data_IF_147744523989
#
_entry.id   IF_147744523989
#
_cell.length_a   1.000
_cell.length_b   1.000
_cell.length_c   1.000
_cell.angle_alpha   90.00
_cell.angle_beta   90.00
_cell.angle_gamma   90.00
#
_symmetry.space_group_name_H-M   'P 1'
#
loop_
_entity.id
_entity.type
_entity.pdbx_description
1 polymer ?
#
# COMPACT_ATOMS: atom_id res chain seq x y z
N UNK A 1 -2.76 -35.55 -128.16
CA UNK A 1 -1.92 -35.44 -129.04
C UNK A 1 -1.26 -36.63 -129.71
N UNK A 2 -1.49 -37.87 -129.35
CA UNK A 2 -1.27 -38.91 -130.04
C UNK A 2 -2.56 -39.49 -131.04
N UNK A 3 -3.97 -38.90 -131.21
CA UNK A 3 -5.32 -39.49 -132.02
C UNK A 3 -4.54 -38.41 -133.15
N UNK A 4 -3.31 -37.40 -133.50
CA UNK A 4 -3.36 -36.33 -134.45
C UNK A 4 -2.21 -37.59 -135.32
N UNK A 5 -1.49 -38.37 -134.82
CA UNK A 5 -0.23 -39.26 -135.82
C UNK A 5 -1.09 -40.42 -136.90
N UNK A 6 -2.22 -41.35 -135.88
CA UNK A 6 -2.23 -42.16 -136.86
C UNK A 6 -3.30 -41.64 -138.02
N UNK A 7 -2.96 -40.70 -138.77
CA UNK A 7 -4.46 -40.36 -139.54
C UNK A 7 -3.82 -39.89 -140.67
N UNK A 8 -2.24 -39.90 -140.29
CA UNK A 8 -1.22 -39.12 -141.86
C UNK A 8 -0.91 -40.47 -142.79
N UNK A 9 -0.85 -41.88 -141.95
CA UNK A 9 -0.35 -43.23 -143.08
C UNK A 9 -1.23 -43.51 -144.04
N UNK A 10 -2.82 -42.78 -144.59
CA UNK A 10 -3.45 -43.45 -145.68
C UNK A 10 -3.98 -42.44 -146.69
N UNK A 11 -2.65 -41.94 -146.99
CA UNK A 11 -2.98 -41.05 -148.47
C UNK A 11 -2.08 -41.85 -149.69
N UNK A 12 -3.26 -42.76 -149.82
CA UNK A 12 -2.63 -43.46 -151.21
C UNK A 12 -2.77 -42.25 -152.88
N UNK A 13 -1.80 -42.22 -153.15
CA UNK A 13 -1.43 -41.40 -154.39
C UNK A 13 -1.55 -42.14 -155.23
N UNK A 14 -2.92 -42.69 -156.08
CA UNK A 14 -2.64 -42.82 -157.67
C UNK A 14 -2.39 -42.44 -158.59
N UNK A 15 -1.26 -43.09 -159.27
CA UNK A 15 -0.18 -42.61 -160.33
C UNK A 15 -1.04 -42.73 -161.90
N UNK A 16 -1.02 -41.40 -162.47
CA UNK A 16 -1.00 -41.18 -163.68
C UNK A 16 0.30 -41.63 -164.57
N UNK A 17 0.38 -42.79 -165.75
CA UNK A 17 0.99 -42.86 -167.23
C UNK A 17 2.58 -42.16 -167.04
N UNK A 18 3.10 -43.48 -167.51
CA UNK A 18 3.72 -43.42 -168.37
C UNK A 18 5.58 -42.52 -167.82
N UNK A 19 5.94 -44.02 -168.02
CA UNK A 19 7.54 -44.08 -168.88
C UNK A 19 8.88 -44.30 -167.76
N UNK A 20 9.84 -44.88 -167.79
CA UNK A 20 11.08 -45.40 -166.58
C UNK A 20 12.03 -45.00 -166.56
N UNK A 21 12.28 -44.31 -165.37
CA UNK A 21 14.10 -44.12 -165.60
C UNK A 21 14.41 -43.57 -164.36
N UNK A 22 15.01 -44.76 -163.46
CA UNK A 22 16.71 -43.96 -162.31
C UNK A 22 16.06 -43.35 -161.27
N UNK A 23 16.02 -44.79 -160.68
CA UNK A 23 17.14 -44.36 -158.60
C UNK A 23 15.86 -43.80 -157.85
N UNK A 24 15.82 -44.91 -156.37
CA UNK A 24 15.18 -44.48 -155.28
C UNK A 24 15.20 -43.19 -154.56
N UNK A 25 14.45 -42.63 -154.05
CA UNK A 25 14.70 -41.33 -153.20
C UNK A 25 14.17 -41.71 -151.85
N UNK A 26 14.23 -43.42 -151.58
CA UNK A 26 13.99 -44.06 -150.03
C UNK A 26 14.95 -43.88 -149.27
N UNK A 27 16.38 -43.59 -149.46
CA UNK A 27 17.39 -43.39 -148.70
C UNK A 27 17.27 -42.01 -147.74
N UNK A 28 17.11 -40.68 -148.62
CA UNK A 28 17.03 -39.35 -147.99
C UNK A 28 16.32 -39.71 -147.02
N UNK A 29 15.50 -39.70 -146.76
CA UNK A 29 14.50 -39.86 -145.49
C UNK A 29 14.48 -40.98 -144.66
N UNK A 30 15.59 -41.77 -144.25
CA UNK A 30 15.61 -42.41 -143.42
C UNK A 30 16.59 -41.71 -141.99
N UNK A 31 17.64 -41.25 -142.87
CA UNK A 31 18.66 -40.56 -141.87
C UNK A 31 17.92 -38.91 -141.20
N UNK A 32 17.05 -38.60 -142.25
CA UNK A 32 16.21 -37.66 -141.65
C UNK A 32 15.48 -37.90 -140.51
N UNK A 33 14.66 -38.88 -140.45
CA UNK A 33 13.68 -39.26 -139.52
C UNK A 33 14.87 -40.11 -138.39
N UNK A 34 15.88 -40.68 -138.60
CA UNK A 34 16.66 -40.78 -137.43
C UNK A 34 17.30 -39.71 -137.14
N UNK A 35 17.53 -38.47 -137.26
CA UNK A 35 18.34 -37.62 -136.96
C UNK A 35 16.95 -36.66 -136.09
N UNK A 36 15.66 -36.66 -136.18
CA UNK A 36 14.48 -36.25 -135.98
C UNK A 36 14.20 -37.03 -134.84
N UNK A 37 14.25 -38.46 -134.77
CA UNK A 37 14.06 -38.87 -133.51
C UNK A 37 15.28 -38.56 -132.51
N UNK A 38 16.40 -38.67 -132.92
CA UNK A 38 17.70 -38.74 -132.22
C UNK A 38 17.63 -36.92 -131.36
N UNK A 39 17.52 -35.65 -131.81
CA UNK A 39 17.15 -34.65 -131.44
C UNK A 39 15.58 -34.37 -131.08
N UNK A 40 14.83 -35.31 -130.87
CA UNK A 40 13.93 -35.05 -130.21
C UNK A 40 13.67 -36.11 -128.93
N UNK A 41 14.72 -37.02 -128.96
CA UNK A 41 15.14 -38.09 -127.58
C UNK A 41 15.78 -36.71 -127.15
N UNK A 42 17.06 -35.97 -127.57
CA UNK A 42 18.52 -35.21 -127.19
C UNK A 42 17.25 -33.90 -126.67
N UNK A 43 16.03 -33.26 -126.77
CA UNK A 43 15.11 -32.39 -126.29
C UNK A 43 14.37 -33.02 -125.19
N UNK A 44 13.70 -34.23 -125.46
CA UNK A 44 13.29 -34.68 -124.30
C UNK A 44 14.06 -35.11 -122.87
N UNK A 45 15.56 -35.31 -123.29
CA UNK A 45 16.45 -35.38 -122.10
C UNK A 45 17.07 -33.84 -121.78
N UNK A 46 17.14 -32.73 -122.64
CA UNK A 46 16.94 -31.48 -122.01
C UNK A 46 16.18 -31.49 -121.08
N UNK A 47 14.30 -31.53 -121.58
CA UNK A 47 13.42 -31.36 -120.80
C UNK A 47 13.84 -32.01 -118.74
N UNK A 48 13.80 -33.23 -119.15
CA UNK A 48 14.45 -33.96 -117.81
C UNK A 48 14.88 -32.96 -117.21
N UNK A 49 16.12 -33.24 -117.59
CA UNK A 49 17.22 -32.43 -116.99
C UNK A 49 16.95 -30.63 -116.44
N UNK A 50 15.97 -30.16 -116.98
CA UNK A 50 15.40 -28.52 -116.71
C UNK A 50 14.34 -28.86 -115.82
N UNK A 51 13.17 -30.07 -115.78
CA UNK A 51 12.75 -30.31 -114.80
C UNK A 51 13.26 -30.69 -113.53
N UNK A 52 14.00 -31.32 -113.69
CA UNK A 52 14.83 -31.95 -112.09
C UNK A 52 15.56 -30.24 -111.82
N UNK A 53 16.46 -29.98 -112.53
CA UNK A 53 17.09 -28.60 -111.98
C UNK A 53 15.94 -27.49 -111.60
N UNK A 54 14.53 -27.75 -111.91
CA UNK A 54 13.52 -26.69 -111.23
C UNK A 54 13.20 -27.37 -110.20
N UNK A 55 12.78 -28.39 -109.47
CA UNK A 55 12.82 -29.06 -108.81
C UNK A 55 13.69 -28.83 -107.78
N UNK A 56 15.06 -29.03 -107.84
CA UNK A 56 16.41 -28.83 -107.20
C UNK A 56 16.33 -27.26 -106.81
N UNK A 57 15.27 -26.41 -107.40
CA UNK A 57 15.50 -25.43 -106.86
C UNK A 57 14.58 -24.78 -106.30
N UNK A 58 13.48 -25.68 -105.91
CA UNK A 58 11.99 -25.36 -105.32
C UNK A 58 12.52 -26.39 -104.53
N UNK A 59 13.12 -27.09 -104.14
CA UNK A 59 13.94 -27.98 -102.95
C UNK A 59 14.61 -26.66 -102.08
N UNK A 60 15.23 -25.92 -102.87
CA UNK A 60 16.41 -25.33 -102.35
C UNK A 60 15.39 -23.82 -101.37
N UNK A 61 14.76 -23.36 -102.53
CA UNK A 61 13.70 -22.57 -101.79
C UNK A 61 13.04 -22.53 -100.84
N UNK A 62 12.52 -23.51 -100.69
CA UNK A 62 11.01 -24.40 -99.60
C UNK A 62 12.19 -24.78 -98.42
N UNK A 63 13.46 -24.85 -98.25
CA UNK A 63 14.73 -25.35 -97.27
C UNK A 63 15.20 -23.74 -96.93
N UNK A 64 15.59 -22.77 -97.72
CA UNK A 64 16.00 -21.25 -97.39
C UNK A 64 14.69 -20.88 -96.80
N UNK A 65 13.17 -20.68 -97.27
CA UNK A 65 12.05 -20.35 -96.68
C UNK A 65 11.84 -20.90 -95.28
N UNK A 66 11.91 -22.14 -95.06
CA UNK A 66 11.85 -23.29 -93.59
C UNK A 66 12.79 -22.50 -92.62
N UNK A 67 14.15 -22.43 -93.29
CA UNK A 67 15.27 -21.70 -92.43
C UNK A 67 15.34 -20.24 -91.74
N UNK A 68 14.82 -19.20 -92.69
CA UNK A 68 14.10 -17.92 -92.63
C UNK A 68 13.28 -17.90 -91.49
N UNK A 69 11.94 -18.56 -92.01
CA UNK A 69 10.69 -18.41 -91.05
C UNK A 69 10.74 -19.20 -89.59
N UNK A 70 11.77 -20.42 -89.10
CA UNK A 70 12.44 -20.78 -87.91
C UNK A 70 13.26 -19.90 -87.30
N UNK A 71 13.58 -19.39 -87.81
CA UNK A 71 14.92 -18.02 -87.41
C UNK A 71 13.97 -16.92 -87.13
N UNK A 72 12.78 -16.45 -88.03
CA UNK A 72 12.17 -15.18 -87.51
C UNK A 72 11.06 -16.09 -85.95
N UNK A 73 10.32 -16.68 -85.92
CA UNK A 73 10.15 -17.32 -84.73
C UNK A 73 10.78 -17.35 -84.05
N UNK A 74 11.75 -18.01 -83.34
CA UNK A 74 12.95 -18.16 -82.89
C UNK A 74 13.09 -16.24 -82.32
N UNK A 75 13.67 -15.58 -83.02
CA UNK A 75 13.44 -14.13 -82.86
C UNK A 75 12.76 -13.71 -82.13
N UNK A 76 11.23 -13.83 -82.63
CA UNK A 76 9.98 -13.54 -82.13
C UNK A 76 9.76 -14.22 -80.60
N UNK A 77 10.26 -15.21 -80.20
CA UNK A 77 10.38 -15.85 -79.15
C UNK A 77 11.10 -14.73 -78.64
N UNK A 78 12.06 -15.69 -78.32
CA UNK A 78 13.16 -14.66 -77.76
C UNK A 78 12.87 -12.83 -77.44
N UNK A 79 12.47 -12.28 -78.40
CA UNK A 79 12.07 -11.25 -78.33
C UNK A 79 11.16 -10.61 -77.15
N UNK A 80 9.79 -11.78 -77.05
CA UNK A 80 8.94 -11.95 -76.06
C UNK A 80 9.15 -12.58 -75.05
N UNK A 81 10.24 -12.83 -74.43
CA UNK A 81 10.89 -13.75 -73.81
C UNK A 81 11.71 -12.53 -73.08
N UNK A 82 12.42 -11.94 -73.08
CA UNK A 82 13.34 -10.72 -72.91
C UNK A 82 12.18 -9.66 -72.62
N UNK A 83 10.84 -9.71 -73.43
CA UNK A 83 9.44 -8.05 -72.81
C UNK A 83 9.36 -8.99 -71.48
N UNK A 84 9.09 -10.23 -70.96
CA UNK A 84 8.92 -10.63 -69.64
C UNK A 84 9.72 -10.32 -69.00
N UNK A 85 11.12 -10.68 -68.86
CA UNK A 85 12.11 -10.51 -68.01
C UNK A 85 12.14 -8.86 -67.86
N UNK A 86 11.81 -7.99 -68.74
CA UNK A 86 12.05 -6.64 -68.19
C UNK A 86 11.03 -6.13 -67.84
N UNK A 87 9.35 -6.36 -68.06
CA UNK A 87 8.64 -6.52 -66.83
C UNK A 87 8.26 -6.94 -65.41
N UNK A 88 9.21 -7.73 -65.53
CA UNK A 88 9.90 -8.83 -64.03
C UNK A 88 10.49 -7.73 -63.62
N UNK A 89 11.61 -7.27 -64.03
CA UNK A 89 12.78 -6.58 -63.52
C UNK A 89 12.26 -5.15 -62.98
N UNK A 90 11.19 -4.62 -63.83
CA UNK A 90 10.21 -3.36 -63.59
C UNK A 90 9.52 -3.48 -62.48
N UNK A 91 8.93 -4.81 -62.19
CA UNK A 91 8.35 -4.75 -60.99
C UNK A 91 9.15 -5.01 -59.93
N UNK A 92 10.34 -5.74 -60.12
CA UNK A 92 10.62 -5.87 -58.78
C UNK A 92 11.63 -4.54 -58.51
N UNK A 93 11.86 -3.60 -59.20
CA UNK A 93 12.63 -2.20 -59.67
C UNK A 93 11.98 -1.03 -58.42
N UNK A 94 10.22 -1.29 -58.93
CA UNK A 94 9.34 -0.66 -58.21
C UNK A 94 9.08 -1.21 -56.71
N UNK A 95 9.81 -2.37 -56.81
CA UNK A 95 9.70 -2.57 -54.79
C UNK A 95 10.50 -2.04 -54.40
N UNK A 96 11.89 -1.95 -54.42
CA UNK A 96 12.71 -0.86 -54.05
C UNK A 96 12.50 0.09 -53.28
N UNK A 97 12.16 1.07 -53.81
CA UNK A 97 11.63 2.18 -52.37
C UNK A 97 10.77 1.89 -51.64
N UNK A 98 10.01 1.27 -51.77
CA UNK A 98 8.87 0.35 -50.47
C UNK A 98 9.78 -0.07 -49.60
N UNK A 99 10.53 -0.99 -50.15
CA UNK A 99 11.95 -1.81 -49.04
C UNK A 99 12.73 -0.58 -48.12
N UNK A 100 13.35 0.17 -49.14
CA UNK A 100 13.71 1.53 -48.13
C UNK A 100 13.13 2.12 -47.44
N UNK A 101 11.87 2.62 -47.67
CA UNK A 101 11.16 3.34 -47.03
C UNK A 101 10.55 2.49 -45.31
N UNK A 102 10.53 1.04 -45.73
CA UNK A 102 10.47 0.12 -44.29
C UNK A 102 11.76 -0.50 -43.62
N UNK A 103 12.46 -0.02 -44.30
CA UNK A 103 13.87 0.13 -43.75
C UNK A 103 14.58 1.25 -42.82
N UNK A 104 14.13 2.31 -42.99
CA UNK A 104 14.07 4.06 -42.54
C UNK A 104 12.73 3.79 -41.12
N UNK A 105 11.72 2.96 -41.49
CA UNK A 105 10.74 3.22 -40.39
C UNK A 105 11.09 2.10 -39.29
N UNK A 106 11.71 1.03 -39.84
CA UNK A 106 12.38 0.01 -38.84
C UNK A 106 13.63 0.79 -37.99
N UNK A 107 14.64 1.12 -39.17
CA UNK A 107 15.47 1.72 -37.98
C UNK A 107 14.78 3.41 -36.92
N UNK A 108 13.99 3.81 -37.33
CA UNK A 108 13.40 4.93 -36.62
C UNK A 108 13.25 4.52 -34.97
N UNK A 109 11.91 3.17 -35.54
CA UNK A 109 11.47 2.58 -34.41
C UNK A 109 12.37 1.87 -33.52
N UNK A 110 13.69 1.38 -33.52
CA UNK A 110 15.06 1.32 -32.92
C UNK A 110 15.16 1.79 -31.74
N UNK A 111 15.67 3.24 -32.95
CA UNK A 111 15.87 4.55 -31.91
C UNK A 111 15.53 4.87 -31.09
N UNK A 112 14.40 5.11 -31.56
CA UNK A 112 13.24 5.30 -30.03
C UNK A 112 12.87 4.10 -29.11
N UNK A 113 13.43 3.25 -29.62
CA UNK A 113 13.32 1.66 -28.28
C UNK A 113 14.60 1.82 -27.15
N UNK A 114 15.87 2.55 -27.72
CA UNK A 114 17.07 3.12 -27.43
C UNK A 114 16.93 4.12 -26.58
N UNK A 115 16.54 4.92 -26.99
CA UNK A 115 16.26 6.08 -25.95
C UNK A 115 15.44 5.75 -24.99
N UNK A 116 14.39 5.13 -25.10
CA UNK A 116 13.20 4.72 -23.91
C UNK A 116 14.15 3.57 -23.28
N UNK A 117 14.82 2.42 -23.42
CA UNK A 117 16.05 1.96 -23.08
C UNK A 117 17.16 3.10 -22.17
N UNK A 118 17.32 3.82 -22.23
CA UNK A 118 18.73 4.61 -21.89
C UNK A 118 17.42 5.58 -20.82
N UNK A 119 16.19 6.15 -20.74
CA UNK A 119 15.56 6.51 -20.20
C UNK A 119 15.09 5.91 -18.84
N UNK A 120 15.18 4.49 -18.86
CA UNK A 120 14.45 3.58 -18.00
C UNK A 120 15.65 3.37 -17.15
N UNK A 121 16.97 3.33 -18.10
CA UNK A 121 18.01 2.74 -17.27
C UNK A 121 18.71 4.14 -15.86
N UNK A 122 18.26 5.04 -16.58
CA UNK A 122 18.55 6.22 -15.65
C UNK A 122 17.32 6.26 -14.49
N UNK A 123 15.96 5.92 -14.91
CA UNK A 123 14.93 6.02 -13.50
C UNK A 123 15.56 5.26 -13.11
N UNK A 124 16.61 3.65 -13.19
CA UNK A 124 16.55 2.91 -12.19
C UNK A 124 17.84 3.14 -11.67
N UNK A 125 18.48 3.90 -12.03
CA UNK A 125 19.66 4.51 -11.26
C UNK A 125 19.29 5.57 -10.26
N UNK A 126 18.36 6.36 -10.57
CA UNK A 126 17.77 7.02 -9.78
C UNK A 126 17.40 6.69 -8.18
N UNK A 127 16.23 5.69 -8.59
CA UNK A 127 16.00 4.63 -7.90
C UNK A 127 16.58 3.58 -7.08
N UNK A 128 17.63 3.80 -7.20
CA UNK A 128 18.79 2.94 -6.48
C UNK A 128 19.29 3.68 -5.71
N UNK A 129 19.68 4.42 -6.03
CA UNK A 129 20.14 5.81 -5.11
C UNK A 129 19.05 6.41 -3.95
N UNK A 130 17.81 6.09 -4.37
CA UNK A 130 17.35 6.59 -3.38
C UNK A 130 17.09 5.52 -2.73
N UNK A 131 17.19 3.97 -2.87
CA UNK A 131 16.85 2.90 -2.48
C UNK A 131 17.72 2.70 -1.31
N UNK A 132 19.68 3.07 -1.62
CA UNK A 132 20.36 2.99 -0.64
C UNK A 132 20.27 4.07 0.47
N UNK A 133 19.27 5.61 -0.07
CA UNK A 133 19.51 6.51 0.91
C UNK A 133 18.29 6.10 1.82
N UNK A 134 17.39 5.20 1.68
CA UNK A 134 16.44 4.52 2.43
C UNK A 134 16.80 3.80 3.34
N UNK A 135 17.97 2.80 3.11
CA UNK A 135 18.13 1.64 3.98
C UNK A 135 19.34 2.26 4.97
N UNK A 136 19.98 3.49 4.51
CA UNK A 136 21.06 4.16 5.36
C UNK A 136 20.17 4.75 6.75
N UNK A 137 18.93 5.64 6.45
CA UNK A 137 17.35 5.86 7.01
C UNK A 137 17.08 4.90 7.86
N UNK A 138 17.07 3.69 7.68
CA UNK A 138 16.07 2.48 8.50
C UNK A 138 17.22 2.01 9.32
N UNK A 139 18.42 2.14 8.90
CA UNK A 139 19.54 1.63 9.87
C UNK A 139 20.02 2.71 11.16
N UNK A 140 20.07 3.84 10.63
CA UNK A 140 19.81 5.68 11.70
C UNK A 140 18.85 5.07 12.53
N UNK A 141 17.50 4.94 12.04
CA UNK A 141 16.33 4.32 12.89
C UNK A 141 16.41 3.46 13.76
N UNK A 142 17.22 2.39 13.49
CA UNK A 142 17.32 0.64 14.25
C UNK A 142 18.41 1.37 15.45
N UNK A 143 19.72 2.10 14.65
CA UNK A 143 20.30 2.64 16.13
C UNK A 143 19.60 3.58 17.21
N UNK A 144 18.61 4.44 16.84
CA UNK A 144 18.37 5.46 17.91
C UNK A 144 17.34 4.39 18.28
N UNK A 145 16.52 3.48 18.16
CA UNK A 145 15.81 2.90 18.49
C UNK A 145 16.35 1.52 19.58
N UNK A 146 17.29 1.32 19.40
CA UNK A 146 18.45 0.36 20.63
C UNK A 146 18.96 1.46 21.31
N UNK A 147 18.96 2.48 20.78
CA UNK A 147 19.39 3.59 22.13
C UNK A 147 18.40 3.96 22.92
N UNK A 148 17.42 3.88 22.69
CA UNK A 148 16.39 4.33 23.26
C UNK A 148 15.73 3.26 24.36
N UNK A 149 15.92 1.97 24.07
CA UNK A 149 15.65 0.65 24.64
C UNK A 149 16.51 0.86 25.60
N UNK A 150 17.27 0.77 25.65
CA UNK A 150 19.13 0.90 26.19
C UNK A 150 18.32 1.09 27.32
N UNK A 151 18.19 2.96 27.25
CA UNK A 151 17.85 4.19 27.89
C UNK A 151 16.90 3.95 28.97
N UNK A 152 15.73 3.14 28.13
CA UNK A 152 14.50 2.57 28.63
C UNK A 152 14.67 1.57 29.98
N UNK A 153 15.83 0.48 29.48
CA UNK A 153 15.99 -0.61 30.04
C UNK A 153 16.54 -0.09 31.61
N UNK A 154 17.41 0.91 31.51
CA UNK A 154 18.10 1.75 32.39
C UNK A 154 17.19 2.03 33.45
N UNK A 155 16.46 3.15 32.87
CA UNK A 155 15.47 3.40 33.51
C UNK A 155 14.71 2.76 34.87
N UNK A 156 14.13 1.31 34.13
CA UNK A 156 13.63 0.44 34.57
C UNK A 156 14.49 -0.29 35.91
N UNK A 157 15.61 -0.45 35.62
CA UNK A 157 15.96 -0.84 36.18
C UNK A 157 16.23 -0.09 37.81
N UNK A 158 16.59 1.06 37.48
CA UNK A 158 16.63 2.05 38.52
C UNK A 158 15.36 2.69 39.24
N UNK A 159 14.18 2.32 38.72
CA UNK A 159 12.77 2.35 39.21
C UNK A 159 12.51 1.11 40.49
N UNK A 160 12.86 -0.38 39.51
CA UNK A 160 13.09 -1.30 40.32
C UNK A 160 13.87 -1.01 41.52
N UNK A 161 15.32 -0.84 41.80
CA UNK A 161 15.92 -0.47 42.79
C UNK A 161 15.26 0.40 43.76
N UNK A 162 14.64 1.51 43.19
CA UNK A 162 14.02 2.75 44.32
C UNK A 162 12.73 1.99 44.96
N UNK A 163 12.32 0.85 44.17
CA UNK A 163 10.78 0.30 44.19
C UNK A 163 11.39 -0.72 45.73
N UNK A 164 12.30 -1.30 45.14
CA UNK A 164 12.86 -2.44 46.57
C UNK A 164 13.40 -1.65 47.68
N UNK A 165 14.02 -0.47 47.78
CA UNK A 165 14.06 0.57 48.67
C UNK A 165 12.94 0.88 49.68
N UNK A 166 11.99 0.86 48.92
CA UNK A 166 10.73 1.67 49.87
C UNK A 166 10.20 0.12 50.22
N UNK A 167 10.29 -0.76 49.65
CA UNK A 167 9.37 -1.99 50.03
C UNK A 167 10.36 -2.56 51.59
N UNK A 168 12.03 -2.38 51.95
CA UNK A 168 12.66 -2.58 52.49
C UNK A 168 11.98 -1.52 53.25
N UNK A 169 11.80 -0.09 53.34
CA UNK A 169 11.50 0.98 54.43
C UNK A 169 9.90 0.60 54.61
N UNK A 170 9.30 0.13 54.03
CA UNK A 170 8.12 -0.26 54.48
C UNK A 170 7.66 -1.67 55.39
N UNK A 171 8.75 -2.58 55.33
CA UNK A 171 8.82 -3.61 56.28
C UNK A 171 9.47 -3.18 57.30
N UNK A 172 10.55 -2.29 57.48
CA UNK A 172 10.82 -1.58 58.44
C UNK A 172 9.98 -0.81 59.42
N UNK A 173 9.14 -0.11 59.01
CA UNK A 173 8.27 0.82 59.87
C UNK A 173 6.96 -0.19 60.14
N UNK A 174 6.60 -0.94 59.43
CA UNK A 174 5.78 -2.40 59.86
C UNK A 174 6.51 -3.22 60.81
N UNK A 175 7.69 -3.28 61.18
CA UNK A 175 8.36 -3.89 61.92
C UNK A 175 8.23 -3.25 63.48
N UNK A 176 8.36 -1.88 63.11
CA UNK A 176 8.42 -0.40 64.51
C UNK A 176 7.36 -0.55 64.67
N UNK A 177 6.15 -0.22 63.91
CA UNK A 177 4.62 -0.23 64.38
C UNK A 177 3.99 -1.12 65.23
N UNK A 178 4.44 -2.43 64.64
CA UNK A 178 4.03 -3.76 65.49
C UNK A 178 4.82 -3.80 66.53
N UNK A 179 5.68 -3.86 66.93
CA UNK A 179 7.08 -3.49 68.18
C UNK A 179 6.76 -2.31 69.17
N UNK A 180 6.06 -1.25 68.64
CA UNK A 180 5.25 -0.10 69.64
C UNK A 180 4.05 -0.40 69.65
N UNK A 181 3.05 -1.38 68.86
CA UNK A 181 1.78 -1.49 69.36
C UNK A 181 1.92 -2.83 70.63
N UNK A 182 2.99 -3.50 70.21
CA UNK A 182 3.38 -4.43 71.61
C UNK A 182 3.43 -3.89 72.87
N UNK A 183 4.05 -3.16 72.67
CA UNK A 183 4.73 -1.75 74.12
C UNK A 183 3.79 -1.32 74.38
N UNK A 184 2.43 -0.84 73.56
CA UNK A 184 1.65 0.39 74.12
C UNK A 184 0.78 -1.02 74.72
N UNK A 185 0.57 -1.74 74.29
CA UNK A 185 -0.42 -2.95 74.61
C UNK A 185 -0.03 -3.18 76.00
N UNK A 186 1.28 -3.55 76.40
CA UNK A 186 1.90 -4.39 77.86
C UNK A 186 1.95 -3.27 78.79
N UNK A 187 1.43 -1.64 78.20
CA UNK A 187 1.54 -0.68 78.95
C UNK A 187 0.43 -0.64 79.63
N UNK A 188 -0.90 -0.48 78.53
CA UNK A 188 -1.89 -0.27 78.84
C UNK A 188 -2.40 -2.06 79.26
N UNK A 189 -2.57 -2.91 79.27
CA UNK A 189 -2.30 -3.87 80.09
C UNK A 189 -1.62 -3.89 81.78
N UNK A 190 -0.69 -3.02 82.05
CA UNK A 190 -0.06 -2.85 83.62
C UNK A 190 -1.05 -1.99 83.94
N UNK A 191 -1.44 -0.94 83.11
CA UNK A 191 -2.16 0.29 84.13
C UNK A 191 -3.46 -0.55 84.04
N UNK A 192 -4.07 -1.43 83.57
CA UNK A 192 -5.66 -1.87 83.57
C UNK A 192 -5.49 -2.75 84.97
N UNK A 193 -4.42 -3.52 85.28
CA UNK A 193 -4.15 -4.15 86.02
C UNK A 193 -3.62 -3.09 87.45
N UNK A 194 -3.29 -2.03 87.10
CA UNK A 194 -3.10 -1.02 88.15
C UNK A 194 -4.07 -0.89 89.45
N UNK A 195 -4.93 -0.33 88.05
CA UNK A 195 -6.89 0.50 88.06
C UNK A 195 -7.39 -0.58 88.80
N UNK A 196 -7.13 -2.18 88.39
CA UNK A 196 -7.89 -3.05 89.24
C UNK A 196 -7.77 -3.50 90.59
N UNK A 197 -6.26 -3.25 90.57
CA UNK A 197 -5.58 -3.48 92.24
C UNK A 197 -6.28 -1.82 93.14
N UNK A 198 -6.04 -0.41 92.68
CA UNK A 198 -7.18 0.28 93.30
C UNK A 198 -8.32 0.40 93.65
N UNK A 199 -9.29 -0.59 92.59
CA UNK A 199 -10.77 -0.88 93.08
C UNK A 199 -10.95 -1.75 93.57
N UNK A 200 -9.77 -3.03 94.02
CA UNK A 200 -9.90 -3.81 95.23
C UNK A 200 -9.28 -2.93 96.43
N UNK A 201 -8.45 -2.45 96.25
CA UNK A 201 -8.44 -1.54 98.05
C UNK A 201 -9.05 -0.28 98.19
N UNK A 202 -10.57 -0.31 97.13
CA UNK A 202 -11.19 1.06 97.75
C UNK A 202 -12.84 0.16 97.98
N UNK A 203 -12.54 -1.06 97.22
CA UNK A 203 -13.91 -1.85 97.83
C UNK A 203 -13.48 -2.32 99.05
N UNK A 204 -12.41 -2.72 99.18
CA UNK A 204 -12.05 -3.03 101.32
C UNK A 204 -12.31 -1.92 102.15
N UNK A 205 -12.49 -0.57 102.01
CA UNK A 205 -12.69 0.38 102.41
C UNK A 205 -14.38 0.87 102.84
N UNK A 206 -15.21 0.31 102.95
CA UNK A 206 -16.49 0.56 103.61
C UNK A 206 -16.60 1.96 103.89
N UNK A 207 -16.60 2.73 103.27
CA UNK A 207 -16.79 4.66 103.72
C UNK A 207 -18.26 4.52 102.72
N UNK A 208 -19.34 3.80 104.00
CA UNK A 208 -20.25 5.20 103.23
C UNK A 208 -20.54 6.34 103.02
N UNK A 209 -20.75 6.75 102.37
CA UNK A 209 -21.05 8.65 101.96
C UNK A 209 -21.21 8.82 100.12
N UNK A 210 -22.52 8.99 100.09
CA UNK A 210 -23.08 9.37 98.72
C UNK A 210 -22.91 9.48 97.56
N UNK A 211 -24.17 8.95 96.39
CA UNK A 211 -23.61 9.09 95.10
C UNK A 211 -24.00 10.13 94.61
N UNK A 212 -23.70 10.58 93.77
CA UNK A 212 -23.72 12.03 92.55
C UNK A 212 -22.88 12.51 91.97
N UNK A 213 -21.60 12.84 92.58
CA UNK A 213 -20.55 13.94 92.32
C UNK A 213 -19.80 13.28 90.80
N UNK A 214 -19.48 11.98 91.44
CA UNK A 214 -18.76 11.03 90.21
C UNK A 214 -18.86 10.44 88.94
N UNK A 215 -20.53 10.70 88.99
CA UNK A 215 -20.81 10.36 87.25
C UNK A 215 -20.73 11.73 86.10
N UNK A 216 -21.11 12.69 86.81
CA UNK A 216 -20.67 14.01 85.70
C UNK A 216 -19.25 14.23 85.55
N UNK A 217 -18.10 13.43 86.04
CA UNK A 217 -16.86 14.19 85.82
C UNK A 217 -16.63 12.88 84.58
N UNK A 218 -17.48 11.81 83.95
CA UNK A 218 -16.96 10.80 83.47
C UNK A 218 -17.58 11.16 82.12
N UNK A 219 -18.25 11.58 81.77
CA UNK A 219 -19.12 12.00 80.12
C UNK A 219 -17.74 12.82 79.62
N UNK A 220 -17.08 13.32 80.20
CA UNK A 220 -16.17 14.86 79.46
C UNK A 220 -15.04 13.98 78.52
N UNK A 221 -14.65 12.78 79.61
CA UNK A 221 -13.61 11.98 79.13
C UNK A 221 -13.50 11.04 77.74
N UNK A 222 -14.56 10.69 77.68
CA UNK A 222 -15.47 9.39 76.56
C UNK A 222 -15.34 10.82 75.34
N UNK A 223 -15.77 11.43 75.16
CA UNK A 223 -16.30 12.33 74.05
C UNK A 223 -14.88 13.14 73.83
N UNK A 224 -13.86 13.82 74.65
CA UNK A 224 -12.92 14.05 74.68
C UNK A 224 -12.12 13.02 73.53
N UNK A 225 -11.92 11.74 74.14
CA UNK A 225 -11.48 10.82 73.27
C UNK A 225 -11.52 10.75 72.15
N UNK A 226 -13.05 10.54 71.54
CA UNK A 226 -13.30 10.77 70.22
C UNK A 226 -12.75 11.47 69.05
N UNK A 227 -13.12 12.85 70.21
CA UNK A 227 -12.64 14.31 68.98
C UNK A 227 -11.58 14.45 69.30
N UNK A 228 -11.08 14.58 70.25
CA UNK A 228 -9.60 15.37 70.47
C UNK A 228 -8.43 14.36 69.69
N UNK A 229 -8.28 13.02 69.03
CA UNK A 229 -7.36 12.56 68.70
C UNK A 229 -6.93 12.20 67.07
N UNK A 230 -8.12 13.09 66.79
CA UNK A 230 -8.24 12.71 64.57
C UNK A 230 -7.76 13.82 64.29
N UNK A 231 -7.89 15.42 64.83
CA UNK A 231 -6.84 16.67 63.85
C UNK A 231 -5.93 17.55 65.25
N UNK A 232 -4.69 17.25 65.50
CA UNK A 232 -4.08 17.43 66.41
C UNK A 232 -4.21 19.18 66.30
N UNK A 233 -4.23 19.80 65.14
CA UNK A 233 -4.40 21.34 64.74
C UNK A 233 -5.76 22.10 65.50
N UNK A 234 -6.68 21.28 65.17
CA UNK A 234 -7.37 21.78 65.88
C UNK A 234 -7.89 21.91 66.95
N UNK A 235 -7.29 21.20 67.88
CA UNK A 235 -7.49 20.99 69.56
C UNK A 235 -6.72 22.48 69.77
N UNK A 236 -5.55 23.11 69.19
CA UNK A 236 -4.57 24.33 69.17
C UNK A 236 -5.37 25.62 69.07
N UNK A 237 -6.00 25.20 68.25
CA UNK A 237 -6.93 26.52 67.55
C UNK A 237 -8.39 26.83 68.49
N UNK A 238 -9.15 25.34 68.98
CA UNK A 238 -10.10 25.26 69.80
C UNK A 238 -9.11 26.00 71.17
N UNK A 239 -7.98 25.80 72.03
CA UNK A 239 -7.59 26.38 73.05
C UNK A 239 -7.57 27.96 73.30
N UNK A 240 -7.21 28.25 71.56
CA UNK A 240 -6.92 29.79 71.27
C UNK A 240 -8.16 30.31 71.34
N UNK A 241 -9.01 29.84 70.96
CA UNK A 241 -10.64 30.49 70.70
C UNK A 241 -10.79 30.27 71.88
N UNK A 242 -11.32 29.58 73.32
CA UNK A 242 -11.52 29.53 74.32
C UNK A 242 -10.47 30.52 75.30
N UNK A 243 -9.04 30.87 74.88
CA UNK A 243 -8.46 31.59 75.66
C UNK A 243 -8.75 33.30 75.29
N UNK A 244 -9.20 33.21 74.03
CA UNK A 244 -9.83 35.15 73.23
C UNK A 244 -11.19 35.20 73.55
N UNK A 245 -11.87 34.07 74.56
CA UNK A 245 -13.71 34.08 74.61
C UNK A 245 -13.34 34.81 75.98
N UNK A 246 -12.52 34.13 76.74
CA UNK A 246 -11.89 34.12 78.12
C UNK A 246 -11.38 36.10 78.14
N UNK A 247 -10.46 35.86 77.46
CA UNK A 247 -9.81 37.51 77.23
C UNK A 247 -10.66 38.71 76.81
N UNK A 248 -11.98 38.34 75.88
CA UNK A 248 -13.22 39.24 75.65
C UNK A 248 -13.70 39.57 77.07
N UNK A 249 -14.24 38.44 77.98
CA UNK A 249 -14.98 38.34 78.94
C UNK A 249 -14.45 39.45 80.00
N UNK A 250 -12.85 38.93 80.42
CA UNK A 250 -12.32 39.94 81.41
C UNK A 250 -12.12 41.35 80.47
N UNK A 251 -12.17 41.41 79.61
CA UNK A 251 -12.09 43.13 79.33
C UNK A 251 -13.96 43.72 79.18
N UNK A 252 -15.07 42.92 79.04
CA UNK A 252 -16.22 43.76 78.83
C UNK A 252 -16.88 43.67 80.50
N UNK A 253 -16.09 42.53 81.19
CA UNK A 253 -16.73 42.62 82.65
C UNK A 253 -16.02 42.65 84.34
N UNK A 254 -14.54 42.91 84.15
CA UNK A 254 -13.29 43.11 84.66
C UNK A 254 -13.30 42.28 85.86
N UNK A 255 -13.93 40.86 85.15
CA UNK A 255 -14.05 39.76 86.44
C UNK A 255 -12.14 38.86 86.11
N UNK A 256 -11.48 38.79 87.56
CA UNK A 256 -9.89 38.39 87.39
C UNK A 256 -10.09 36.64 87.47
N UNK A 257 -9.78 36.10 86.80
CA UNK A 257 -9.44 34.59 86.56
C UNK A 257 -10.50 33.66 87.41
N UNK A 258 -11.50 33.55 87.06
CA UNK A 258 -11.82 31.99 87.29
C UNK A 258 -11.08 30.82 86.25
N UNK A 259 -10.30 29.93 87.08
CA UNK A 259 -9.45 29.04 86.35
C UNK A 259 -10.68 27.28 85.89
N UNK A 260 -11.84 27.73 86.02
CA UNK A 260 -12.82 27.01 85.63
C UNK A 260 -13.43 27.06 84.25
N UNK A 261 -13.24 26.10 83.27
CA UNK A 261 -13.83 26.42 82.13
C UNK A 261 -14.81 27.10 82.39
N UNK A 262 -15.61 27.60 81.99
CA UNK A 262 -17.00 28.54 81.38
C UNK A 262 -17.48 27.89 80.28
N UNK A 263 -18.88 27.88 79.92
CA UNK A 263 -19.87 27.70 79.26
C UNK A 263 -19.59 27.95 77.71
N UNK A 264 -19.36 29.41 78.20
CA UNK A 264 -18.94 30.01 76.49
C UNK A 264 -17.50 29.69 76.48
N UNK A 265 -16.55 29.96 76.80
CA UNK A 265 -15.27 28.95 76.54
C UNK A 265 -15.46 27.53 75.77
N UNK A 266 -16.40 26.35 76.69
CA UNK A 266 -17.02 25.62 75.45
C UNK A 266 -17.40 25.35 74.33
N UNK A 267 -18.20 26.62 74.30
CA UNK A 267 -18.86 27.35 72.77
C UNK A 267 -18.00 27.68 71.62
N UNK A 268 -17.26 28.49 72.44
CA UNK A 268 -16.01 28.95 71.46
C UNK A 268 -15.30 27.76 71.03
N UNK A 269 -15.03 26.89 71.66
CA UNK A 269 -13.99 26.18 71.46
C UNK A 269 -14.67 24.78 71.06
N UNK A 270 -15.86 24.90 70.44
CA UNK A 270 -16.67 23.60 69.46
C UNK A 270 -16.84 24.67 68.48
N UNK A 271 -17.79 25.84 68.46
CA UNK A 271 -17.48 26.81 67.32
C UNK A 271 -16.33 26.74 66.38
N UNK A 272 -15.13 27.01 67.13
CA UNK A 272 -13.22 26.56 66.39
C UNK A 272 -13.25 25.13 65.72
N UNK A 273 -13.82 24.23 66.11
CA UNK A 273 -13.37 23.00 66.10
C UNK A 273 -14.38 22.60 64.30
N UNK A 274 -15.45 23.13 64.80
CA UNK A 274 -16.93 22.93 63.65
C UNK A 274 -16.35 23.84 62.32
N UNK A 275 -15.71 24.87 62.60
CA UNK A 275 -15.41 26.08 61.69
C UNK A 275 -14.70 25.13 60.19
N UNK A 276 -13.73 24.68 60.72
CA UNK A 276 -12.90 23.97 59.70
C UNK A 276 -14.00 22.90 58.90
N UNK A 277 -14.45 22.17 59.58
CA UNK A 277 -15.36 21.63 59.29
C UNK A 277 -16.58 21.77 58.17
N UNK A 278 -17.08 23.03 58.55
CA UNK A 278 -17.72 24.07 58.34
C UNK A 278 -17.13 23.97 56.55
N UNK A 279 -16.06 24.66 56.65
CA UNK A 279 -15.53 25.24 55.15
C UNK A 279 -14.87 24.22 54.54
N UNK A 280 -14.51 23.19 54.93
CA UNK A 280 -14.10 21.95 54.00
C UNK A 280 -15.56 21.16 53.60
N UNK A 281 -16.85 21.35 54.35
CA UNK A 281 -17.85 20.40 53.60
C UNK A 281 -18.15 21.75 52.55
N UNK A 282 -17.98 22.84 52.72
CA UNK A 282 -18.14 24.47 51.64
C UNK A 282 -17.56 24.19 50.73
N UNK A 283 -15.47 23.95 50.92
CA UNK A 283 -14.99 23.76 49.61
C UNK A 283 -15.25 22.35 48.74
N UNK A 284 -15.39 21.13 49.54
CA UNK A 284 -15.86 19.66 49.11
C UNK A 284 -17.14 19.93 47.71
N UNK A 285 -18.23 20.73 48.62
CA UNK A 285 -19.23 21.02 47.82
C UNK A 285 -19.11 21.68 46.27
N UNK A 286 -18.31 22.91 46.74
CA UNK A 286 -17.82 23.30 45.69
C UNK A 286 -17.21 22.80 44.67
N UNK A 287 -15.81 22.18 44.75
CA UNK A 287 -15.35 21.07 44.27
C UNK A 287 -16.40 20.37 43.23
N UNK A 288 -16.82 19.64 44.11
CA UNK A 288 -18.11 18.79 43.63
C UNK A 288 -19.50 19.26 42.65
N UNK A 289 -19.55 20.49 42.82
CA UNK A 289 -19.94 21.31 41.65
C UNK A 289 -19.26 21.40 40.60
N UNK A 290 -18.28 21.97 40.92
CA UNK A 290 -17.39 22.62 39.46
C UNK A 290 -16.66 21.00 38.48
N UNK A 291 -16.47 19.77 39.08
CA UNK A 291 -16.79 18.37 38.75
C UNK A 291 -17.83 17.98 37.96
N UNK A 292 -18.87 18.37 38.18
CA UNK A 292 -19.83 17.55 37.82
C UNK A 292 -20.10 18.78 36.80
N UNK A 293 -20.09 20.06 36.50
CA UNK A 293 -20.07 21.06 35.33
C UNK A 293 -18.87 20.50 34.29
N UNK A 294 -18.13 19.75 34.71
CA UNK A 294 -16.90 19.57 33.96
C UNK A 294 -17.56 18.29 32.83
N UNK A 295 -17.91 17.37 33.70
CA UNK A 295 -18.33 15.73 33.59
C UNK A 295 -19.32 16.11 32.75
N UNK A 296 -20.34 16.78 33.27
CA UNK A 296 -21.45 16.72 32.68
C UNK A 296 -21.93 18.31 32.57
N UNK A 297 -21.61 18.71 31.23
CA UNK A 297 -21.59 20.46 30.82
C UNK A 297 -23.11 20.78 30.54
N UNK A 298 -23.85 19.77 30.31
CA UNK A 298 -25.06 19.91 29.59
C UNK A 298 -26.44 19.69 30.49
N UNK A 299 -26.07 19.00 32.00
CA UNK A 299 -26.73 19.01 33.17
C UNK A 299 -27.21 20.08 33.95
N UNK A 300 -28.68 20.74 34.52
CA UNK A 300 -28.52 22.12 35.52
C UNK A 300 -28.40 20.80 36.84
N UNK A 301 -27.69 21.63 37.66
CA UNK A 301 -26.86 21.68 38.65
C UNK A 301 -28.30 22.07 39.63
N UNK A 302 -28.38 20.76 40.83
CA UNK A 302 -29.71 21.66 41.72
C UNK A 302 -28.61 22.12 42.48
N UNK A 303 -29.68 23.26 43.10
CA UNK A 303 -29.29 24.62 44.15
C UNK A 303 -28.81 24.26 45.75
N UNK A 304 -30.09 23.00 46.00
CA UNK A 304 -29.71 22.84 47.41
C UNK A 304 -29.10 21.23 47.15
N UNK A 305 -28.05 21.54 48.66
CA UNK A 305 -27.70 20.02 48.83
C UNK A 305 -28.19 18.58 49.36
N UNK A 306 -29.37 18.71 49.65
CA UNK A 306 -30.05 17.80 49.44
C UNK A 306 -30.93 17.49 48.21
N UNK A 307 -31.01 18.18 47.31
CA UNK A 307 -31.43 17.72 45.83
C UNK A 307 -30.18 17.20 44.81
N UNK A 308 -28.65 17.97 45.41
CA UNK A 308 -27.88 17.20 44.85
C UNK A 308 -27.39 15.76 45.77
N UNK A 309 -27.40 16.08 46.84
CA UNK A 309 -27.70 13.97 47.46
C UNK A 309 -28.28 13.09 46.82
N UNK A 310 -29.74 13.40 46.40
CA UNK A 310 -30.62 12.86 46.26
C UNK A 310 -30.32 12.44 44.30
N UNK A 311 -29.87 13.50 43.26
CA UNK A 311 -29.57 13.83 42.31
C UNK A 311 -28.35 12.74 41.98
N UNK A 312 -27.23 12.35 42.70
CA UNK A 312 -26.49 11.89 42.65
C UNK A 312 -26.54 10.08 42.90
N UNK A 313 -27.40 10.44 43.97
CA UNK A 313 -28.13 8.72 44.11
C UNK A 313 -29.06 8.13 43.02
N UNK A 314 -29.71 9.04 42.19
CA UNK A 314 -30.68 9.07 41.39
C UNK A 314 -30.06 8.55 39.63
N UNK A 315 -28.15 8.65 39.81
CA UNK A 315 -27.84 8.83 39.19
C UNK A 315 -27.77 7.77 37.85
N UNK A 316 -27.59 7.87 36.69
CA UNK A 316 -28.24 6.31 36.08
C UNK A 316 -26.65 5.74 35.78
N UNK A 317 -26.66 4.51 35.64
CA UNK A 317 -24.96 4.01 35.83
C UNK A 317 -23.87 4.10 34.71
N UNK A 318 -24.32 5.10 33.77
CA UNK A 318 -23.19 5.74 32.41
C UNK A 318 -22.38 7.08 33.54
N UNK A 319 -23.45 7.54 34.75
CA UNK A 319 -22.78 8.33 35.12
C UNK A 319 -21.67 8.26 36.35
N UNK A 320 -22.24 6.94 37.05
CA UNK A 320 -21.19 6.27 37.83
C UNK A 320 -19.92 5.76 37.56
N UNK A 321 -20.31 5.25 36.57
CA UNK A 321 -19.06 5.48 35.60
C UNK A 321 -18.17 6.02 35.20
N UNK A 322 -18.59 7.27 34.52
CA UNK A 322 -17.70 8.30 34.34
C UNK A 322 -17.07 8.73 35.76
N UNK A 323 -17.92 9.18 36.69
CA UNK A 323 -17.34 9.79 38.04
C UNK A 323 -16.22 8.89 38.62
N UNK A 324 -16.27 7.30 38.26
CA UNK A 324 -15.40 6.32 39.01
C UNK A 324 -14.20 6.42 37.97
N UNK A 325 -14.43 6.98 37.11
CA UNK A 325 -13.22 6.69 35.96
C UNK A 325 -12.71 8.24 36.18
N UNK A 326 -13.26 9.03 35.86
CA UNK A 326 -12.53 10.74 36.02
C UNK A 326 -11.73 10.87 38.05
N UNK A 327 -12.48 10.11 38.70
CA UNK A 327 -11.80 9.62 40.42
C UNK A 327 -10.71 8.99 39.66
N UNK A 328 -10.33 7.81 39.44
CA UNK A 328 -9.64 7.02 39.20
C UNK A 328 -8.17 7.74 38.64
N UNK A 329 -8.74 8.80 37.79
CA UNK A 329 -7.88 9.68 36.49
C UNK A 329 -6.98 10.69 37.74
N UNK A 330 -7.71 11.09 38.48
CA UNK A 330 -7.41 12.35 39.88
C UNK A 330 -6.28 11.87 40.52
N UNK A 331 -7.16 10.60 41.01
CA UNK A 331 -6.17 9.79 42.35
C UNK A 331 -5.02 9.87 41.57
N UNK A 332 -5.04 9.17 40.29
CA UNK A 332 -3.48 8.78 39.59
C UNK A 332 -2.65 10.09 39.15
N UNK A 333 -3.57 11.12 38.97
CA UNK A 333 -2.50 12.00 38.56
C UNK A 333 -1.91 12.83 39.95
N UNK A 334 -3.11 12.63 41.40
CA UNK A 334 -2.05 12.69 42.63
C UNK A 334 -0.64 11.95 42.95
N UNK A 335 -0.64 10.52 42.66
CA UNK A 335 0.27 9.77 42.50
C UNK A 335 1.30 9.87 41.86
N UNK A 336 0.99 10.45 40.51
CA UNK A 336 2.47 10.62 39.45
C UNK A 336 2.96 12.13 39.44
N UNK A 337 2.36 13.18 40.34
CA UNK A 337 2.88 14.02 40.28
C UNK A 337 3.63 14.60 41.99
#
# INVERSE_FOLDING_TARGET
MEKAWHQADSCEVISREGQPGTAPLKMLFSGYRASLKNKAAEAMAQLATLEDADKAVDERRTVLYNKVVTSYHRAKIERAALARELEVVKAEAARVPQLENDLRIARAQCAESEEAGRAAAAKLKVADGELTRLRKLEANHLKELATLRKAEADKVEDLSKRLERVEQQRLELQQEVTSKSEELSATAKWWVGEMSRLDRSLAGESLYLSPLPAFCCRLPAVLRLAFFCALPEAQEAALAAAGRARDARRQATGEQSSDCFSMDDYLASMAARVEPITKLGWELRKAAEELIRLLWPTETLPQDLANLIKWLETAPDHRKDSAARAGADMALSFVLS
#
